data_IF_836756577252
#
_entry.id   IF_836756577252
#
_cell.length_a   1.000
_cell.length_b   1.000
_cell.length_c   1.000
_cell.angle_alpha   90.00
_cell.angle_beta   90.00
_cell.angle_gamma   90.00
#
_symmetry.space_group_name_H-M   'P 1'
#
loop_
_entity.id
_entity.type
_entity.pdbx_description
1 polymer ?
#
# COMPACT_ATOMS: atom_id res chain seq x y z
N UNK A 1 -1.53 -19.15 4.07
CA UNK A 1 -3.24 -18.04 4.01
C UNK A 1 -2.20 -16.72 3.88
N UNK A 2 -2.94 -15.59 3.05
CA UNK A 2 -2.79 -14.25 3.24
C UNK A 2 -3.35 -13.35 4.26
N UNK A 3 -2.44 -12.78 4.85
CA UNK A 3 -2.82 -11.75 5.67
C UNK A 3 -3.77 -10.70 5.46
N UNK A 4 -4.82 -10.55 6.34
CA UNK A 4 -5.99 -9.65 6.20
C UNK A 4 -5.73 -8.50 5.41
N UNK A 5 -6.95 -7.89 5.52
CA UNK A 5 -6.24 -6.16 4.62
C UNK A 5 -6.35 -5.04 6.18
N UNK A 6 -6.50 -5.60 7.13
CA UNK A 6 -6.40 -4.80 8.86
C UNK A 6 -5.59 -5.46 9.50
N UNK A 7 -4.87 -5.84 8.92
CA UNK A 7 -3.85 -6.50 9.99
C UNK A 7 -2.77 -5.55 10.83
N UNK A 8 -2.59 -5.22 11.50
CA UNK A 8 -2.31 -4.15 12.09
C UNK A 8 -0.34 -3.76 11.87
N UNK A 9 0.17 -5.06 12.07
CA UNK A 9 1.31 -5.13 11.45
C UNK A 9 1.84 -4.38 10.18
N UNK A 10 0.79 -5.14 9.02
CA UNK A 10 0.71 -4.61 7.89
C UNK A 10 0.81 -3.41 7.85
N UNK A 11 0.09 -2.40 8.29
CA UNK A 11 -0.66 -1.29 8.01
C UNK A 11 0.56 -0.28 8.72
N UNK A 12 1.30 -0.47 9.88
CA UNK A 12 1.85 -0.29 10.85
C UNK A 12 3.16 -0.20 9.42
N UNK A 13 3.51 -1.31 8.82
CA UNK A 13 4.92 -1.17 7.66
C UNK A 13 4.32 -0.58 6.47
N UNK A 14 3.71 0.07 6.14
CA UNK A 14 3.03 0.70 5.14
C UNK A 14 3.45 2.13 5.71
N UNK A 15 2.80 2.48 6.93
CA UNK A 15 2.97 4.16 7.40
C UNK A 15 4.93 4.11 7.68
N UNK A 16 5.50 3.44 8.09
CA UNK A 16 6.71 3.29 8.35
C UNK A 16 7.56 3.30 7.01
N UNK A 17 7.00 2.71 6.31
CA UNK A 17 8.02 2.55 4.85
C UNK A 17 7.76 4.35 3.85
N UNK A 18 6.38 4.65 4.06
CA UNK A 18 5.85 5.54 3.44
C UNK A 18 6.71 6.84 4.24
N UNK A 19 6.46 7.02 5.59
CA UNK A 19 6.94 8.10 6.37
C UNK A 19 9.02 7.96 6.00
N UNK A 20 9.52 6.94 5.56
CA UNK A 20 10.91 6.51 5.29
C UNK A 20 11.38 6.88 3.68
N UNK A 21 10.21 7.03 3.33
CA UNK A 21 10.41 7.21 1.43
C UNK A 21 10.08 8.57 1.16
N UNK A 22 9.75 9.41 1.85
CA UNK A 22 8.71 10.62 2.42
C UNK A 22 10.30 11.50 2.74
N UNK A 23 11.05 11.15 3.41
CA UNK A 23 11.86 11.86 4.09
C UNK A 23 13.33 11.54 3.34
N UNK A 24 13.61 10.07 2.78
CA UNK A 24 14.66 10.03 2.30
C UNK A 24 15.12 10.52 0.72
N UNK A 25 13.44 10.17 -0.09
CA UNK A 25 13.61 10.91 -1.64
C UNK A 25 12.54 12.31 -1.69
N UNK A 26 12.00 12.83 -0.75
CA UNK A 26 10.92 13.58 -1.20
C UNK A 26 11.81 14.85 -0.23
N UNK A 27 12.48 15.18 0.84
CA UNK A 27 12.03 16.00 1.92
C UNK A 27 11.36 16.16 2.76
N UNK A 28 10.41 15.61 2.91
CA UNK A 28 9.12 14.94 3.48
C UNK A 28 9.00 15.02 4.63
N UNK A 29 8.42 15.55 5.93
CA UNK A 29 7.94 14.68 7.03
C UNK A 29 6.44 14.42 6.87
N UNK A 30 5.53 14.60 6.02
CA UNK A 30 4.46 13.73 5.95
C UNK A 30 4.33 12.33 6.58
N UNK A 31 3.46 12.16 7.42
CA UNK A 31 3.50 10.81 7.73
C UNK A 31 2.03 10.35 7.94
N UNK A 32 1.41 8.97 8.29
CA UNK A 32 0.25 8.46 8.03
C UNK A 32 0.23 7.96 9.68
N UNK A 33 -1.15 8.79 10.27
CA UNK A 33 -1.13 8.90 11.43
C UNK A 33 -2.74 8.00 11.98
N UNK A 34 -2.70 6.70 10.70
CA UNK A 34 -3.94 5.82 10.92
C UNK A 34 -4.86 5.62 9.88
N UNK A 35 -5.46 4.48 9.47
CA UNK A 35 -5.92 4.01 8.51
C UNK A 35 -8.34 4.17 8.96
N UNK A 36 -8.35 4.15 8.06
CA UNK A 36 -10.02 3.67 8.07
C UNK A 36 -10.50 2.82 7.22
N UNK A 37 -12.02 2.69 7.38
CA UNK A 37 -12.49 2.22 5.95
C UNK A 37 -11.26 0.95 5.45
N UNK A 38 -11.43 0.30 6.00
CA UNK A 38 -10.39 -0.84 5.26
C UNK A 38 -10.72 -2.06 5.04
N UNK A 39 -10.80 -2.36 3.30
CA UNK A 39 -11.98 -3.54 3.04
C UNK A 39 -10.37 -4.03 1.82
N UNK A 40 -11.20 -5.32 1.72
CA UNK A 40 -10.94 -5.54 0.63
C UNK A 40 -11.41 -5.73 -1.17
N UNK A 41 -10.71 -5.59 -1.83
CA UNK A 41 -11.92 -5.00 -3.01
C UNK A 41 -11.37 -6.00 -4.11
N UNK A 42 -10.63 -6.88 -3.80
CA UNK A 42 -10.36 -8.30 -5.07
C UNK A 42 -9.09 -9.48 -4.41
N UNK A 43 -9.73 -10.74 -4.55
CA UNK A 43 -8.28 -11.52 -4.75
C UNK A 43 -8.69 -12.53 -5.71
N UNK A 44 -7.20 -12.83 -6.04
CA UNK A 44 -6.90 -13.21 -7.53
C UNK A 44 -5.83 -15.00 -6.64
N UNK A 45 -6.45 -15.62 -6.70
CA UNK A 45 -6.19 -17.29 -6.74
C UNK A 45 -5.19 -17.91 -7.42
N UNK A 46 -5.64 -17.53 -9.08
CA UNK A 46 -5.27 -18.75 -10.00
C UNK A 46 -4.40 -18.11 -11.01
N UNK A 47 -3.40 -19.27 -11.50
CA UNK A 47 -3.10 -18.58 -13.26
C UNK A 47 -1.66 -19.68 -12.99
N UNK A 48 -1.50 -20.56 -13.94
CA UNK A 48 -0.42 -21.42 -14.27
C UNK A 48 1.00 -21.30 -13.74
N UNK A 49 1.36 -19.94 -13.22
CA UNK A 49 2.54 -18.99 -12.75
C UNK A 49 2.58 -18.04 -11.83
N UNK A 50 0.87 -17.96 -11.49
CA UNK A 50 0.78 -16.79 -10.78
C UNK A 50 0.74 -16.66 -8.79
N UNK A 51 1.85 -15.98 -8.46
CA UNK A 51 1.84 -15.49 -6.78
C UNK A 51 0.62 -15.38 -6.34
N UNK A 52 -0.05 -15.93 -5.36
CA UNK A 52 -1.31 -15.10 -4.75
C UNK A 52 -1.50 -14.06 -4.32
N UNK A 53 -2.42 -12.78 -4.28
CA UNK A 53 -2.40 -11.88 -4.11
C UNK A 53 -4.04 -11.12 -3.66
N UNK A 54 -3.82 -10.60 -2.43
CA UNK A 54 -5.36 -9.86 -1.79
C UNK A 54 -4.75 -8.35 -2.39
N UNK A 55 -6.03 -7.82 -2.57
CA UNK A 55 -5.59 -6.62 -3.28
C UNK A 55 -7.18 -5.16 -1.97
N UNK A 56 -6.27 -4.23 -1.35
CA UNK A 56 -6.71 -4.00 -0.63
C UNK A 56 -7.03 -2.69 -0.40
N UNK A 57 -8.26 -2.11 -0.27
CA UNK A 57 -8.19 -0.32 -0.22
C UNK A 57 -7.90 0.13 1.57
N UNK A 58 -7.81 1.24 1.76
CA UNK A 58 -8.12 2.04 2.89
C UNK A 58 -8.00 3.53 2.80
N UNK A 59 -8.64 4.63 3.90
CA UNK A 59 -8.71 5.37 3.95
C UNK A 59 -7.96 6.17 4.89
N UNK A 60 -6.46 6.52 4.61
CA UNK A 60 -5.62 7.25 5.30
C UNK A 60 -5.52 8.82 6.15
N UNK A 61 -5.48 8.91 7.21
CA UNK A 61 -5.13 9.95 7.88
C UNK A 61 -4.11 10.39 7.63
N UNK A 62 -3.48 11.60 7.46
CA UNK A 62 -1.99 12.15 7.58
C UNK A 62 -1.45 13.29 8.31
N UNK A 63 -0.57 13.57 8.62
CA UNK A 63 -0.24 14.60 9.87
C UNK A 63 -0.20 15.93 9.11
N UNK A 64 -0.80 16.22 7.78
CA UNK A 64 -1.08 17.64 7.21
C UNK A 64 -2.61 17.53 7.53
N UNK A 65 -3.67 16.64 8.34
CA UNK A 65 -4.69 16.90 7.92
C UNK A 65 -5.38 16.51 7.11
N UNK A 66 -5.05 16.06 5.98
CA UNK A 66 -6.02 15.18 5.22
C UNK A 66 -5.83 13.86 5.09
N UNK A 67 -7.19 13.30 4.38
CA UNK A 67 -7.40 12.14 4.21
C UNK A 67 -7.35 12.06 2.58
N UNK A 68 -6.62 10.70 2.25
CA UNK A 68 -6.02 9.96 1.07
C UNK A 68 -6.41 8.90 1.34
N UNK A 69 -6.71 8.28 0.03
CA UNK A 69 -7.47 6.73 -0.60
C UNK A 69 -6.22 6.22 -0.91
N UNK A 70 -5.94 4.89 -0.36
CA UNK A 70 -5.18 4.13 -0.28
C UNK A 70 -4.93 2.37 -0.60
N UNK A 71 -4.60 2.25 -1.91
CA UNK A 71 -4.55 1.03 -2.46
C UNK A 71 -3.13 0.20 -2.12
N UNK A 72 -3.70 -0.98 -1.89
CA UNK A 72 -2.34 -2.19 -1.23
C UNK A 72 -2.36 -3.38 -1.93
N UNK A 73 -1.74 -4.07 -2.06
CA UNK A 73 -1.52 -5.71 -2.34
C UNK A 73 -0.49 -6.49 -1.40
N UNK A 74 -0.96 -7.28 -0.99
CA UNK A 74 -0.21 -8.12 -0.08
C UNK A 74 -0.29 -9.54 -1.07
N UNK A 75 1.48 -9.69 -1.28
CA UNK A 75 1.63 -11.18 -1.97
C UNK A 75 2.21 -12.53 -1.14
N UNK A 76 2.48 -13.38 -1.55
CA UNK A 76 2.35 -14.29 -0.94
C UNK A 76 3.67 -15.11 -1.23
N UNK A 77 4.38 -14.53 -2.12
CA UNK A 77 5.72 -14.69 -2.15
C UNK A 77 6.52 -13.90 -3.27
N UNK A 78 7.36 -12.54 -2.93
CA UNK A 78 7.97 -11.58 -3.29
C UNK A 78 8.60 -10.30 -2.74
N UNK A 79 9.12 -10.22 -1.88
CA UNK A 79 10.10 -9.11 -1.89
C UNK A 79 10.55 -9.02 -3.06
N UNK A 80 10.11 -8.62 -3.81
CA UNK A 80 10.64 -7.74 -5.74
C UNK A 80 10.84 -6.10 -5.30
N UNK A 81 12.12 -5.89 -5.79
CA UNK A 81 12.29 -4.76 -5.47
C UNK A 81 13.02 -3.89 -3.88
N UNK A 82 13.85 -4.94 -2.64
CA UNK A 82 14.21 -4.50 -2.15
C UNK A 82 13.67 -3.99 -1.12
N UNK A 83 12.69 -3.65 -0.40
CA UNK A 83 12.24 -3.04 0.42
C UNK A 83 10.88 -4.15 0.97
N UNK A 84 10.86 -4.49 2.12
CA UNK A 84 10.95 -6.03 2.86
C UNK A 84 9.26 -6.06 3.13
N UNK A 85 8.73 -6.66 3.26
CA UNK A 85 7.09 -6.98 3.43
C UNK A 85 6.13 -7.61 2.65
N UNK A 86 6.37 -8.07 1.52
CA UNK A 86 5.54 -8.10 0.41
C UNK A 86 4.38 -7.63 0.14
N UNK A 87 3.92 -6.59 0.88
CA UNK A 87 3.38 -5.46 0.38
C UNK A 87 3.55 -4.45 -0.77
N UNK A 88 2.40 -4.19 -1.42
CA UNK A 88 2.96 -2.98 -2.36
C UNK A 88 1.55 -2.17 -2.17
N UNK A 89 2.21 -0.80 -2.33
CA UNK A 89 1.31 0.40 -1.64
C UNK A 89 1.17 1.45 -2.82
N UNK A 90 -0.08 2.45 -3.20
CA UNK A 90 -0.44 3.83 -3.39
C UNK A 90 -1.05 4.35 -2.68
N UNK A 91 -0.72 5.49 -2.94
CA UNK A 91 -1.71 6.85 -1.95
C UNK A 91 -2.31 8.09 -3.50
N UNK A 92 -3.16 8.05 -3.32
CA UNK A 92 -3.97 8.68 -4.12
C UNK A 92 -3.81 10.33 -4.02
N UNK A 93 -2.93 10.71 -4.48
CA UNK A 93 -2.38 12.43 -4.91
C UNK A 93 -1.21 12.45 -3.75
N UNK A 94 -0.48 11.43 -3.70
CA UNK A 94 1.03 11.13 -3.60
C UNK A 94 1.69 10.06 -4.15
N UNK A 95 1.53 9.60 -5.61
CA UNK A 95 2.13 9.13 -6.73
C UNK A 95 3.21 10.19 -6.90
N UNK A 96 4.23 10.08 -6.42
CA UNK A 96 5.26 11.04 -6.91
C UNK A 96 6.10 10.84 -7.96
N UNK A 97 6.72 9.39 -8.41
CA UNK A 97 6.71 8.77 -9.16
C UNK A 97 5.99 8.02 -10.32
N UNK A 98 4.62 8.51 -10.47
CA UNK A 98 3.82 7.91 -10.83
C UNK A 98 3.86 6.00 -11.53
N UNK A 99 4.06 5.79 -10.61
CA UNK A 99 4.61 4.19 -10.37
C UNK A 99 3.06 3.51 -10.51
N UNK A 100 1.79 3.91 -10.32
CA UNK A 100 0.75 2.87 -10.43
C UNK A 100 -0.33 4.33 -10.94
N UNK A 101 -0.18 4.90 -12.14
CA UNK A 101 -0.76 6.01 -12.45
C UNK A 101 -1.98 5.16 -13.54
N UNK A 102 -3.16 6.30 -13.98
CA UNK A 102 -3.59 7.06 -12.99
C UNK A 102 -4.31 6.39 -11.90
N UNK A 103 -4.02 7.28 -10.85
CA UNK A 103 -4.79 7.05 -9.23
C UNK A 103 -4.89 6.01 -8.66
N UNK A 104 -3.67 4.99 -8.74
CA UNK A 104 -3.77 3.60 -7.86
C UNK A 104 -3.85 2.58 -8.79
N UNK A 105 -4.29 2.78 -10.14
CA UNK A 105 -5.15 1.97 -10.54
C UNK A 105 -4.69 0.73 -10.84
N UNK A 106 -3.61 0.74 -11.52
CA UNK A 106 -2.54 -0.31 -11.92
C UNK A 106 -2.16 -1.46 -10.70
N UNK A 107 -2.59 -0.48 -9.30
CA UNK A 107 -2.11 -1.19 -8.14
C UNK A 107 -3.54 -2.40 -7.82
N UNK A 108 -4.64 -2.04 -8.35
CA UNK A 108 -5.49 -2.59 -8.04
C UNK A 108 -6.09 -3.46 -8.85
N UNK A 109 -7.05 -5.08 -9.01
CA UNK A 109 -7.94 -5.69 -9.53
C UNK A 109 -7.52 -5.35 -11.03
#
# INVERSE_FOLDING_TARGET
>A
MLQPCDDPGMLDQIAIDFARRELEFWNSSLTISGFERIGEIGYRLNGQTYIPRRYCQAEARFSDGLRRHVVFNISASTAFLGLGSGVVWCIQGIDRNHAFTPNCRSLGP
#
